data_IF_046925967706
#
_entry.id   IF_046925967706
#
_cell.length_a   1.000
_cell.length_b   1.000
_cell.length_c   1.000
_cell.angle_alpha   90.00
_cell.angle_beta   90.00
_cell.angle_gamma   90.00
#
_symmetry.space_group_name_H-M   'P 1'
#
loop_
_entity.id
_entity.type
_entity.pdbx_description
1 polymer ?
#
# COMPACT_ATOMS: atom_id res chain seq x y z
N UNK A 1 -45.92 -46.58 -3.23
CA UNK A 1 -44.32 -46.15 -3.51
C UNK A 1 -44.63 -44.67 -4.20
N UNK A 2 -44.03 -43.52 -3.59
CA UNK A 2 -44.02 -42.19 -4.06
C UNK A 2 -43.28 -42.40 -4.88
N UNK A 3 -43.73 -41.98 -6.03
CA UNK A 3 -42.77 -41.63 -7.48
C UNK A 3 -42.54 -40.34 -7.16
N UNK A 4 -40.85 -40.15 -6.93
CA UNK A 4 -40.41 -38.41 -7.06
C UNK A 4 -40.18 -38.14 -8.29
N UNK A 5 -40.51 -36.93 -8.84
CA UNK A 5 -40.32 -36.48 -9.82
C UNK A 5 -38.92 -35.87 -9.93
N UNK A 6 -38.05 -36.24 -10.67
CA UNK A 6 -36.86 -35.39 -10.97
C UNK A 6 -36.98 -34.60 -11.81
N UNK A 7 -37.36 -33.06 -11.53
CA UNK A 7 -37.00 -32.15 -12.47
C UNK A 7 -35.73 -31.68 -12.83
N UNK A 8 -35.26 -31.70 -13.79
CA UNK A 8 -34.37 -31.50 -15.16
C UNK A 8 -34.10 -29.76 -15.14
N UNK A 9 -33.15 -29.46 -15.14
CA UNK A 9 -32.41 -28.22 -15.23
C UNK A 9 -32.40 -27.75 -17.04
N UNK A 10 -32.93 -26.84 -17.58
CA UNK A 10 -32.84 -26.64 -18.64
C UNK A 10 -31.57 -25.62 -19.20
N UNK A 11 -30.98 -26.55 -20.15
CA UNK A 11 -29.56 -25.69 -20.44
C UNK A 11 -29.95 -23.89 -21.34
N UNK A 12 -31.37 -23.88 -21.56
CA UNK A 12 -31.69 -22.41 -21.87
C UNK A 12 -31.31 -21.98 -20.31
N UNK A 13 -32.28 -21.86 -19.07
CA UNK A 13 -31.64 -21.27 -17.70
C UNK A 13 -30.21 -21.42 -17.40
N UNK A 14 -29.70 -22.05 -17.97
CA UNK A 14 -28.26 -22.23 -17.67
C UNK A 14 -27.45 -21.07 -18.35
N UNK A 15 -27.63 -21.29 -19.84
CA UNK A 15 -27.59 -19.91 -20.57
C UNK A 15 -27.33 -18.44 -20.68
N UNK A 16 -28.83 -18.26 -19.66
CA UNK A 16 -29.80 -17.23 -19.62
C UNK A 16 -28.47 -16.64 -18.37
N UNK A 17 -28.41 -17.16 -17.61
CA UNK A 17 -27.29 -16.76 -15.98
C UNK A 17 -26.24 -16.67 -16.20
N UNK A 18 -25.70 -17.67 -17.23
CA UNK A 18 -24.07 -17.29 -17.28
C UNK A 18 -24.20 -15.49 -18.17
N UNK A 19 -24.85 -15.28 -19.28
CA UNK A 19 -25.11 -13.95 -19.70
C UNK A 19 -25.03 -13.07 -18.84
N UNK A 20 -26.12 -13.56 -18.01
CA UNK A 20 -26.18 -11.99 -17.17
C UNK A 20 -25.13 -11.50 -16.43
N UNK A 21 -24.52 -13.02 -15.81
CA UNK A 21 -23.28 -12.39 -14.86
C UNK A 21 -21.83 -12.16 -15.74
N UNK A 22 -22.03 -12.56 -16.66
CA UNK A 22 -20.83 -12.16 -18.37
C UNK A 22 -20.96 -10.78 -18.10
N UNK A 23 -22.32 -9.89 -18.19
CA UNK A 23 -22.61 -8.99 -18.79
C UNK A 23 -22.35 -8.06 -17.45
N UNK A 24 -22.73 -8.45 -15.81
CA UNK A 24 -22.22 -7.87 -14.39
C UNK A 24 -20.57 -8.04 -14.45
N UNK A 25 -20.29 -9.03 -14.55
CA UNK A 25 -18.95 -9.03 -14.12
C UNK A 25 -17.89 -8.48 -15.13
N UNK A 26 -17.93 -8.20 -16.43
CA UNK A 26 -17.54 -7.10 -17.45
C UNK A 26 -16.85 -6.03 -16.93
N UNK A 27 -18.29 -5.22 -15.91
CA UNK A 27 -18.27 -3.94 -15.51
C UNK A 27 -17.92 -4.04 -14.19
N UNK A 28 -17.85 -5.01 -13.92
CA UNK A 28 -17.80 -5.04 -12.41
C UNK A 28 -16.26 -4.92 -11.87
N UNK A 29 -15.60 -5.96 -12.69
CA UNK A 29 -14.28 -6.12 -12.46
C UNK A 29 -13.10 -5.11 -12.62
N UNK A 30 -13.10 -4.55 -13.63
CA UNK A 30 -12.30 -3.30 -13.95
C UNK A 30 -12.32 -2.32 -12.33
N UNK A 31 -13.98 -1.99 -12.70
CA UNK A 31 -14.08 -1.11 -11.16
C UNK A 31 -13.16 -1.60 -9.47
N UNK A 32 -13.85 -2.99 -9.31
CA UNK A 32 -13.28 -3.51 -8.61
C UNK A 32 -11.39 -3.40 -8.42
N UNK A 33 -10.62 -3.63 -9.40
CA UNK A 33 -9.47 -3.76 -9.45
C UNK A 33 -9.17 -2.28 -8.98
N UNK A 34 -9.73 -1.14 -9.84
CA UNK A 34 -9.52 0.28 -9.15
C UNK A 34 -9.64 0.56 -8.05
N UNK A 35 -10.62 0.25 -6.97
CA UNK A 35 -10.92 0.46 -5.54
C UNK A 35 -9.41 -0.17 -4.96
N UNK A 36 -9.34 -1.83 -5.12
CA UNK A 36 -8.52 -1.97 -4.86
C UNK A 36 -6.37 -1.75 -4.47
N UNK A 37 -6.45 -0.58 -6.06
CA UNK A 37 -5.29 -0.30 -6.17
C UNK A 37 -5.70 0.99 -5.09
N UNK A 38 -6.48 1.93 -5.24
CA UNK A 38 -6.77 3.11 -4.04
C UNK A 38 -6.57 2.54 -2.77
N UNK A 39 -6.94 1.66 -2.46
CA UNK A 39 -6.80 1.00 -1.26
C UNK A 39 -5.00 0.59 -0.47
N UNK A 40 -4.66 0.25 -1.80
CA UNK A 40 -3.32 0.03 -1.46
C UNK A 40 -2.43 1.23 -2.00
N UNK A 41 -2.82 2.11 -2.42
CA UNK A 41 -1.95 3.73 -2.17
C UNK A 41 -2.39 4.35 -0.92
N UNK A 42 -3.48 4.02 -0.62
CA UNK A 42 -3.83 4.73 0.99
C UNK A 42 -3.31 3.59 1.94
N UNK A 43 -2.90 2.65 1.96
CA UNK A 43 -1.98 1.93 2.87
C UNK A 43 -0.21 2.81 2.94
N UNK A 44 -0.35 2.81 1.51
CA UNK A 44 1.11 3.40 1.26
C UNK A 44 1.35 4.81 2.07
N UNK A 45 0.40 5.83 1.69
CA UNK A 45 0.07 7.37 2.01
C UNK A 45 0.38 6.88 4.13
N UNK A 46 -0.59 5.57 4.73
CA UNK A 46 -0.74 5.26 6.07
C UNK A 46 0.99 4.96 6.48
N UNK A 47 1.74 4.10 5.49
CA UNK A 47 3.09 3.67 6.28
C UNK A 47 3.53 5.11 6.17
N UNK A 48 3.86 6.33 5.59
CA UNK A 48 4.66 7.20 5.00
C UNK A 48 3.92 8.15 6.55
N UNK A 49 3.41 7.97 7.39
CA UNK A 49 3.15 8.77 8.43
C UNK A 49 3.63 7.62 9.48
N UNK A 50 3.66 6.62 9.62
CA UNK A 50 4.15 5.83 10.48
C UNK A 50 5.55 5.74 10.43
N UNK A 51 6.40 6.19 9.80
CA UNK A 51 7.46 6.71 9.16
C UNK A 51 7.71 7.95 10.02
N UNK A 52 7.55 8.66 9.57
CA UNK A 52 7.51 10.15 9.94
C UNK A 52 7.50 10.21 11.31
N UNK A 53 6.04 9.79 11.83
CA UNK A 53 6.10 9.46 13.51
C UNK A 53 7.64 8.96 14.25
N UNK A 54 8.21 7.94 13.21
CA UNK A 54 9.15 7.16 14.09
C UNK A 54 10.00 7.90 14.30
N UNK A 55 10.32 8.74 13.04
CA UNK A 55 11.75 9.54 12.56
C UNK A 55 11.34 10.59 13.69
N UNK A 56 10.19 11.34 13.96
CA UNK A 56 10.26 12.41 14.78
C UNK A 56 10.53 12.37 16.64
N UNK A 57 9.77 10.73 16.84
CA UNK A 57 10.15 9.85 17.89
C UNK A 57 11.64 9.92 18.00
N UNK A 58 12.20 9.55 17.02
CA UNK A 58 13.72 9.08 17.04
C UNK A 58 14.60 10.32 17.49
N UNK A 59 13.98 11.53 17.41
CA UNK A 59 14.79 12.80 17.37
C UNK A 59 14.82 13.13 19.00
N UNK A 60 13.07 12.74 19.25
CA UNK A 60 12.79 13.25 20.99
C UNK A 60 14.12 12.66 21.36
N UNK A 61 14.37 11.36 21.31
CA UNK A 61 15.27 10.24 22.03
C UNK A 61 16.65 10.81 22.08
N UNK A 62 16.98 11.46 20.48
CA UNK A 62 18.24 11.47 20.18
C UNK A 62 18.87 12.64 19.79
N UNK A 63 18.22 13.56 20.67
CA UNK A 63 18.53 14.98 19.89
C UNK A 63 19.80 15.51 19.68
N UNK A 64 20.19 16.19 18.53
CA UNK A 64 19.75 16.82 17.93
C UNK A 64 18.59 15.73 16.78
N UNK A 65 19.41 15.02 16.59
CA UNK A 65 19.63 13.85 15.03
C UNK A 65 17.96 13.44 15.24
N UNK A 66 17.64 13.30 13.42
CA UNK A 66 17.00 12.31 13.42
C UNK A 66 17.09 11.20 12.68
N UNK A 67 16.93 9.91 12.88
CA UNK A 67 17.41 9.12 12.00
C UNK A 67 18.49 8.88 10.71
N UNK A 68 19.25 8.41 10.78
CA UNK A 68 20.03 8.61 8.98
C UNK A 68 20.24 7.78 7.91
N UNK A 69 19.06 6.97 8.57
CA UNK A 69 18.48 5.62 7.50
C UNK A 69 17.28 5.17 7.95
N UNK A 70 16.75 4.91 6.63
CA UNK A 70 15.40 3.94 6.52
C UNK A 70 15.58 2.30 7.85
N UNK A 71 17.16 2.39 7.80
CA UNK A 71 17.23 0.65 8.80
C UNK A 71 16.79 1.25 10.11
N UNK A 72 17.89 2.10 10.22
CA UNK A 72 17.70 3.03 12.03
C UNK A 72 16.13 3.06 12.29
N UNK A 73 15.06 3.61 11.44
CA UNK A 73 13.62 3.80 11.69
C UNK A 73 13.14 2.22 11.92
N UNK A 74 13.71 1.52 11.00
CA UNK A 74 12.93 0.36 10.96
C UNK A 74 13.34 -0.51 12.38
N UNK A 75 14.75 -0.57 13.52
CA UNK A 75 14.87 -0.63 14.50
C UNK A 75 14.41 0.05 15.60
N UNK A 76 14.72 1.24 15.59
CA UNK A 76 14.13 2.10 16.59
C UNK A 76 12.59 1.69 17.35
N UNK A 77 11.90 1.53 16.86
CA UNK A 77 10.68 1.53 17.59
C UNK A 77 9.58 -0.44 17.14
N UNK A 78 10.15 -0.93 16.28
CA UNK A 78 9.43 -2.13 16.12
C UNK A 78 8.17 -1.79 15.92
N UNK A 79 8.20 -1.06 14.33
CA UNK A 79 7.53 -0.51 13.69
C UNK A 79 6.55 -1.91 13.65
N UNK A 80 4.99 -1.48 13.76
CA UNK A 80 4.23 -3.03 14.22
C UNK A 80 3.72 -3.32 12.75
N UNK A 81 4.18 -5.00 12.99
CA UNK A 81 4.14 -6.39 12.14
C UNK A 81 3.42 -6.16 10.87
N UNK A 82 2.29 -4.91 10.21
CA UNK A 82 1.53 -4.91 9.46
C UNK A 82 2.52 -3.97 8.62
N UNK A 83 3.53 -3.56 8.72
CA UNK A 83 4.59 -2.62 8.00
C UNK A 83 5.17 -3.44 6.25
N UNK A 84 4.09 -3.74 5.68
CA UNK A 84 4.32 -4.28 5.00
C UNK A 84 3.81 -3.76 3.31
N UNK A 85 4.88 -4.03 2.21
CA UNK A 85 4.27 -3.33 0.93
C UNK A 85 3.07 -3.96 0.64
N UNK A 86 2.03 -3.03 0.47
CA UNK A 86 0.53 -3.52 0.01
C UNK A 86 0.25 -3.69 -1.77
N UNK A 87 1.19 -3.77 -2.50
CA UNK A 87 1.60 -4.20 -4.06
C UNK A 87 2.31 -5.22 -3.89
N UNK A 88 3.15 -5.53 -3.53
CA UNK A 88 4.42 -6.41 -3.52
C UNK A 88 4.48 -7.10 -1.89
N UNK A 89 4.22 -8.22 -0.81
CA UNK A 89 4.56 -8.44 -0.31
C UNK A 89 5.92 -8.44 0.24
N UNK A 90 6.67 -9.22 -0.97
CA UNK A 90 7.71 -9.68 -0.90
C UNK A 90 9.21 -8.52 -1.36
N UNK A 91 8.61 -7.12 -1.32
CA UNK A 91 9.25 -6.18 -0.97
C UNK A 91 9.08 -5.50 -0.09
N UNK A 92 10.29 -4.96 0.31
CA UNK A 92 10.47 -3.83 0.98
C UNK A 92 9.27 -2.74 1.55
N UNK A 93 8.46 -2.89 2.61
CA UNK A 93 7.89 -1.41 3.00
C UNK A 93 8.50 -0.20 2.86
N UNK A 94 10.07 -0.19 3.01
CA UNK A 94 10.49 1.00 3.82
C UNK A 94 12.03 0.68 3.33
N UNK A 95 12.53 1.93 2.35
CA UNK A 95 13.93 1.56 2.15
C UNK A 95 14.39 3.42 2.16
N UNK A 96 15.85 3.09 2.10
CA UNK A 96 16.35 4.32 1.56
C UNK A 96 16.51 4.84 0.47
N UNK A 97 16.14 6.01 0.04
CA UNK A 97 15.79 6.80 -1.33
C UNK A 97 17.00 6.36 -2.14
N UNK A 98 16.62 5.35 -3.67
CA UNK A 98 17.02 4.81 -4.28
C UNK A 98 16.94 5.35 -5.77
N UNK A 99 17.26 5.30 -6.64
CA UNK A 99 17.37 6.03 -8.06
C UNK A 99 16.39 4.54 -8.77
N UNK A 100 16.04 3.63 -8.12
CA UNK A 100 14.89 2.60 -8.80
C UNK A 100 13.52 2.84 -7.49
N UNK A 101 12.72 3.02 -8.07
CA UNK A 101 11.08 3.26 -7.67
C UNK A 101 10.66 1.79 -7.39
N UNK A 102 10.32 1.40 -6.37
CA UNK A 102 9.27 -0.14 -6.05
C UNK A 102 7.96 0.45 -5.57
N UNK A 103 7.06 -0.09 -6.10
CA UNK A 103 5.41 0.17 -6.08
C UNK A 103 5.42 0.12 -4.66
N UNK A 104 4.88 0.54 -4.33
CA UNK A 104 4.57 0.80 -2.77
C UNK A 104 5.50 0.85 -1.56
N UNK A 105 6.52 1.16 -1.83
CA UNK A 105 7.83 1.69 -0.66
C UNK A 105 7.41 2.98 -0.50
N UNK A 106 8.12 3.02 0.92
CA UNK A 106 8.39 4.61 1.45
C UNK A 106 9.71 4.52 1.14
N UNK A 107 10.39 5.35 0.81
CA UNK A 107 11.45 6.01 0.65
C UNK A 107 11.29 6.64 1.41
N UNK A 108 12.77 6.84 2.37
CA UNK A 108 13.04 7.86 3.73
C UNK A 108 14.91 8.55 2.96
N UNK A 109 14.58 9.60 3.03
CA UNK A 109 15.53 10.60 2.55
C UNK A 109 16.20 11.36 3.80
N UNK A 110 17.46 11.53 3.69
CA UNK A 110 18.01 12.42 5.34
C UNK A 110 18.79 13.75 4.42
N UNK A 111 18.68 15.12 4.52
CA UNK A 111 19.29 15.81 4.35
C UNK A 111 20.54 16.10 5.14
N UNK A 112 21.39 15.36 5.26
CA UNK A 112 22.47 16.08 5.84
C UNK A 112 23.58 16.82 5.30
N UNK A 113 24.37 18.17 5.78
CA UNK A 113 24.31 18.07 7.06
C UNK A 113 22.90 19.00 7.70
N UNK A 114 21.89 19.61 7.00
CA UNK A 114 20.83 20.34 7.47
C UNK A 114 19.84 19.43 8.68
N UNK A 115 20.27 18.08 8.80
CA UNK A 115 19.14 17.14 9.67
C UNK A 115 17.62 17.74 9.36
N UNK A 116 17.34 17.39 8.07
CA UNK A 116 16.00 17.03 7.79
C UNK A 116 15.64 15.72 6.39
N UNK A 117 14.44 15.58 6.84
CA UNK A 117 14.17 13.94 6.31
C UNK A 117 13.02 14.86 5.65
N UNK A 118 13.15 13.57 4.11
CA UNK A 118 12.04 13.31 3.35
C UNK A 118 11.21 12.19 3.25
N UNK A 119 10.08 12.21 3.24
CA UNK A 119 9.73 10.87 2.76
C UNK A 119 8.60 10.91 1.58
N UNK A 120 9.19 10.09 0.99
CA UNK A 120 8.20 9.89 -0.60
C UNK A 120 7.52 8.63 -0.77
N UNK A 121 6.57 8.66 -1.33
CA UNK A 121 5.64 7.04 -1.38
C UNK A 121 5.27 6.75 -2.51
N UNK A 122 5.87 5.66 -3.40
CA UNK A 122 5.62 5.43 -4.23
C UNK A 122 4.50 4.69 -4.58
N UNK A 123 3.61 4.81 -5.90
CA UNK A 123 1.98 4.19 -5.87
C UNK A 123 2.36 3.37 -6.49
N UNK A 124 1.35 3.41 -7.67
CA UNK A 124 0.85 2.03 -8.57
C UNK A 124 1.94 2.92 -9.80
N UNK A 125 2.33 1.23 -10.98
CA UNK A 125 3.53 1.75 -12.07
C UNK A 125 4.71 3.20 -11.30
N UNK A 126 5.14 2.77 -10.16
CA UNK A 126 6.43 3.41 -10.14
C UNK A 126 5.74 5.17 -10.15
N UNK A 127 4.55 5.19 -9.75
CA UNK A 127 4.20 6.64 -9.89
C UNK A 127 4.58 7.21 -8.53
N UNK A 128 5.63 8.39 -8.40
CA UNK A 128 5.43 8.66 -6.75
C UNK A 128 3.67 9.60 -6.43
N UNK A 129 3.49 9.34 -5.39
CA UNK A 129 2.22 9.84 -4.31
C UNK A 129 2.86 11.21 -4.07
N UNK A 130 1.92 11.98 -4.24
CA UNK A 130 2.25 13.51 -4.30
C UNK A 130 2.17 13.92 -2.73
N UNK A 131 2.89 13.17 -1.90
CA UNK A 131 2.52 13.59 -0.21
C UNK A 131 4.10 13.52 -0.04
N UNK A 132 4.91 14.14 -0.50
CA UNK A 132 6.62 14.47 0.02
C UNK A 132 6.12 14.99 1.79
N UNK A 133 6.45 14.30 3.00
CA UNK A 133 6.38 14.94 4.18
C UNK A 133 8.12 15.44 3.96
N UNK A 134 7.74 16.73 4.88
CA UNK A 134 9.37 17.40 5.25
C UNK A 134 8.93 17.90 6.57
N UNK A 135 9.99 17.94 7.44
CA UNK A 135 9.97 18.35 8.66
C UNK A 135 9.40 19.69 8.67
N UNK A 136 8.30 19.50 9.48
CA UNK A 136 7.70 21.20 10.28
C UNK A 136 6.76 21.11 9.79
N UNK A 137 5.80 20.51 8.43
CA UNK A 137 4.93 20.92 8.29
C UNK A 137 3.81 19.96 9.04
N UNK A 138 2.97 20.46 10.00
CA UNK A 138 1.60 20.06 10.38
C UNK A 138 0.49 21.45 10.07
#
# INVERSE_FOLDING_TARGET
MKNKIYRGFTLVELMVVVVIIGIIAAIAIPNFVKVVDKSREATVKSNMHTVQFVAELYKVDNPPKYPDNATTIINTSNIPQKFKNPFNPSDPALQDKSDGDIEGVVEYDTEDPYNRYTITGIGRNEQSLDLTLVQGEL
#
